data_IF_715880807455
#
_entry.id   IF_715880807455
#
_cell.length_a   1.000
_cell.length_b   1.000
_cell.length_c   1.000
_cell.angle_alpha   90.00
_cell.angle_beta   90.00
_cell.angle_gamma   90.00
#
_symmetry.space_group_name_H-M   'P 1'
#
loop_
_entity.id
_entity.type
_entity.pdbx_description
1 polymer ?
#
# COMPACT_ATOMS: atom_id res chain seq x y z
N UNK A 1 29.59 -0.72 5.98
CA UNK A 1 28.45 -0.01 6.56
C UNK A 1 27.54 -1.48 6.29
N UNK A 2 26.14 -1.60 6.80
CA UNK A 2 25.80 -2.97 7.15
C UNK A 2 23.92 -2.18 7.72
N UNK A 3 23.24 -3.52 7.03
CA UNK A 3 21.78 -3.11 7.05
C UNK A 3 20.71 -3.25 8.43
N UNK A 4 20.61 -2.70 9.17
CA UNK A 4 19.94 -2.91 10.22
C UNK A 4 18.57 -2.94 10.35
N UNK A 5 17.82 -4.10 10.53
CA UNK A 5 15.87 -3.94 10.47
C UNK A 5 15.75 -2.99 11.41
N UNK A 6 15.01 -2.51 10.84
CA UNK A 6 13.84 -1.76 11.86
C UNK A 6 12.02 -2.00 11.22
N UNK A 7 11.52 -2.27 12.17
CA UNK A 7 10.17 -2.60 12.48
C UNK A 7 9.37 -1.51 13.49
N UNK A 8 8.14 -1.24 12.93
CA UNK A 8 7.47 -0.78 13.83
C UNK A 8 5.41 -0.61 13.75
N UNK A 9 5.32 -0.82 14.84
CA UNK A 9 3.75 -0.46 14.76
C UNK A 9 3.11 0.86 14.94
N UNK A 10 1.89 1.09 13.86
CA UNK A 10 1.57 2.38 14.19
C UNK A 10 0.18 1.98 14.30
N UNK A 11 -0.44 2.95 15.49
CA UNK A 11 -1.88 3.12 15.29
C UNK A 11 -2.46 4.05 14.86
N UNK A 12 -2.92 3.94 13.60
CA UNK A 12 -3.48 5.80 12.64
C UNK A 12 -5.07 5.88 12.62
N UNK A 13 -5.57 5.67 14.16
CA UNK A 13 -6.69 6.02 14.45
C UNK A 13 -7.93 4.71 15.19
N UNK A 14 -8.82 5.43 15.59
CA UNK A 14 -9.81 4.60 15.94
C UNK A 14 -11.00 3.88 15.30
N UNK A 15 -11.40 2.82 14.60
CA UNK A 15 -12.46 2.48 13.75
C UNK A 15 -13.87 2.00 14.60
N UNK A 16 -14.92 1.94 14.09
CA UNK A 16 -16.12 1.27 14.46
C UNK A 16 -15.43 -0.25 15.33
N UNK A 17 -15.08 -0.63 14.56
CA UNK A 17 -13.96 -1.98 14.74
C UNK A 17 -12.77 -2.23 15.99
N UNK A 18 -12.40 -1.41 16.29
CA UNK A 18 -11.21 -1.33 17.07
C UNK A 18 -10.12 -0.21 17.01
N UNK A 19 -8.71 -0.54 16.87
CA UNK A 19 -7.58 0.35 16.49
C UNK A 19 -6.71 -0.18 15.27
N UNK A 20 -6.75 0.84 14.39
CA UNK A 20 -6.60 0.55 13.32
C UNK A 20 -5.19 0.71 13.49
N UNK A 21 -4.23 -0.72 13.29
CA UNK A 21 -2.75 -0.10 13.06
C UNK A 21 -2.32 -0.43 11.87
N UNK A 22 -1.01 -0.07 11.62
CA UNK A 22 -0.40 -0.72 10.42
C UNK A 22 1.14 -0.99 11.14
N UNK A 23 2.01 -2.16 10.52
CA UNK A 23 3.07 -2.64 10.85
C UNK A 23 3.75 -2.26 9.28
N UNK A 24 5.26 -1.75 10.14
CA UNK A 24 6.46 -1.28 8.45
C UNK A 24 7.36 -1.91 9.17
N UNK A 25 8.29 -2.62 8.17
CA UNK A 25 9.68 -3.05 8.07
C UNK A 25 10.62 -1.79 6.94
N UNK A 26 11.61 -1.95 7.47
CA UNK A 26 12.58 -1.54 6.99
C UNK A 26 13.68 -1.58 7.15
N UNK A 27 14.98 -0.97 6.75
CA UNK A 27 16.35 -1.17 7.30
C UNK A 27 17.15 0.48 7.48
N UNK A 28 17.85 0.52 8.30
CA UNK A 28 18.62 1.49 7.88
C UNK A 28 20.60 1.24 7.98
N UNK A 29 20.75 2.23 7.01
CA UNK A 29 22.44 1.69 7.07
C UNK A 29 23.29 2.76 7.81
N UNK A 30 24.18 1.68 8.85
CA UNK A 30 25.12 2.59 9.43
C UNK A 30 26.29 1.22 9.71
N UNK A 31 27.11 2.69 9.73
CA UNK A 31 28.85 1.88 9.85
C UNK A 31 29.26 1.55 10.72
N UNK A 32 30.29 0.55 11.32
CA UNK A 32 30.52 -0.01 11.73
C UNK A 32 30.51 0.98 13.62
N UNK A 33 31.27 2.35 13.01
CA UNK A 33 32.12 3.15 13.81
C UNK A 33 30.77 4.00 14.25
N UNK A 34 29.61 3.97 13.54
CA UNK A 34 27.75 4.74 14.36
C UNK A 34 27.42 3.42 15.18
N UNK A 35 27.84 2.31 14.68
CA UNK A 35 26.99 1.17 15.09
C UNK A 35 28.06 0.89 16.89
N UNK A 36 29.41 0.94 16.83
CA UNK A 36 30.16 1.35 18.03
C UNK A 36 30.16 2.49 18.85
N UNK A 37 29.52 3.50 18.22
CA UNK A 37 28.88 4.44 19.05
C UNK A 37 27.63 4.30 19.89
N UNK A 38 26.35 3.79 19.24
CA UNK A 38 25.31 2.97 19.54
C UNK A 38 25.49 2.44 21.04
N UNK A 39 26.40 1.34 21.12
CA UNK A 39 26.41 0.37 21.67
C UNK A 39 27.26 0.96 23.05
N UNK A 40 28.09 1.61 23.06
CA UNK A 40 28.59 2.84 23.86
C UNK A 40 27.84 3.25 24.68
N UNK A 41 27.04 4.09 23.90
CA UNK A 41 26.02 5.52 24.60
C UNK A 41 24.96 4.03 25.59
N UNK A 42 24.56 3.52 25.33
CA UNK A 42 23.47 2.40 25.51
C UNK A 42 23.83 1.85 27.08
N UNK A 43 25.28 1.43 27.06
CA UNK A 43 25.70 1.03 27.99
C UNK A 43 26.09 1.95 29.08
N UNK A 44 26.60 3.26 28.67
CA UNK A 44 27.34 4.58 29.14
C UNK A 44 25.91 5.12 30.23
N UNK A 45 24.70 5.46 29.67
CA UNK A 45 23.42 5.65 29.90
C UNK A 45 22.57 4.53 30.32
N UNK A 46 23.11 3.30 30.35
CA UNK A 46 21.75 2.08 30.80
C UNK A 46 20.34 2.47 30.12
N UNK A 47 20.46 3.03 28.60
CA UNK A 47 18.96 2.98 28.18
C UNK A 47 19.15 3.13 27.36
N UNK A 48 17.77 2.59 26.13
CA UNK A 48 17.78 2.55 24.84
C UNK A 48 16.97 3.34 24.15
N UNK A 49 16.25 4.52 24.92
CA UNK A 49 15.65 5.19 24.41
C UNK A 49 16.74 6.71 23.59
N UNK A 50 16.13 6.88 22.71
CA UNK A 50 16.89 7.85 21.44
C UNK A 50 17.00 9.26 22.37
N UNK A 51 16.13 9.68 22.91
CA UNK A 51 15.89 10.82 23.69
C UNK A 51 16.94 11.07 24.98
N UNK A 52 16.97 9.73 25.76
CA UNK A 52 18.26 9.78 26.77
C UNK A 52 19.23 9.58 26.15
N UNK A 53 19.53 8.93 25.19
CA UNK A 53 21.16 8.99 25.04
C UNK A 53 21.01 10.15 23.82
N UNK A 54 20.38 11.18 23.87
CA UNK A 54 20.38 12.71 23.02
C UNK A 54 21.03 12.48 22.45
N UNK A 55 20.77 11.65 21.51
CA UNK A 55 21.07 11.30 20.16
C UNK A 55 21.19 12.72 19.20
N UNK A 56 20.40 12.90 18.84
CA UNK A 56 20.05 14.46 18.20
C UNK A 56 20.80 15.35 18.07
N UNK A 57 21.48 15.82 19.30
CA UNK A 57 21.95 16.75 19.93
C UNK A 57 23.62 16.36 19.57
N UNK A 58 24.49 15.12 20.15
CA UNK A 58 25.26 14.68 20.25
C UNK A 58 25.95 14.22 19.04
N UNK A 59 25.49 13.28 18.35
CA UNK A 59 25.41 12.32 16.96
C UNK A 59 24.03 12.70 15.89
N UNK A 60 23.88 14.18 15.55
CA UNK A 60 22.98 14.20 14.65
C UNK A 60 22.95 13.43 13.36
N UNK A 61 24.01 13.01 12.72
CA UNK A 61 24.32 12.05 11.58
C UNK A 61 23.33 11.30 12.11
N UNK A 62 23.64 10.13 12.76
CA UNK A 62 23.05 8.83 13.35
C UNK A 62 21.53 9.03 13.58
N UNK A 63 21.21 10.28 13.91
CA UNK A 63 19.85 10.61 14.46
C UNK A 63 19.22 10.50 13.01
N UNK A 64 19.54 11.62 12.45
CA UNK A 64 19.07 12.07 10.73
C UNK A 64 18.92 10.53 10.23
N UNK A 65 19.93 9.77 9.52
CA UNK A 65 19.41 8.28 9.27
C UNK A 65 18.30 7.42 9.86
N UNK A 66 18.07 7.10 11.57
CA UNK A 66 17.45 6.46 11.84
C UNK A 66 15.92 7.42 11.18
N UNK A 67 16.05 8.54 11.64
CA UNK A 67 14.81 9.65 11.34
C UNK A 67 13.98 9.34 10.34
N UNK A 68 14.90 9.65 8.76
CA UNK A 68 14.33 9.20 7.90
C UNK A 68 14.11 7.82 7.67
N UNK A 69 15.23 6.77 8.26
CA UNK A 69 14.31 5.38 7.79
C UNK A 69 12.77 5.26 8.42
N UNK A 70 12.88 5.68 9.67
CA UNK A 70 11.27 5.77 10.76
C UNK A 70 10.27 6.25 9.82
N UNK A 71 10.75 7.50 9.46
CA UNK A 71 9.76 8.34 8.29
C UNK A 71 9.37 8.01 7.36
N UNK A 72 10.42 7.19 6.32
CA UNK A 72 9.85 6.10 5.11
C UNK A 72 9.01 5.24 5.53
N UNK A 73 9.32 4.60 6.73
CA UNK A 73 8.79 3.12 6.58
C UNK A 73 7.49 3.24 7.47
N UNK A 74 7.31 4.52 7.61
CA UNK A 74 5.95 5.15 8.52
C UNK A 74 5.04 5.40 7.63
N UNK A 75 5.55 6.34 6.39
CA UNK A 75 4.85 6.60 5.31
C UNK A 75 4.25 5.82 4.30
N UNK A 76 4.95 4.85 4.07
CA UNK A 76 5.12 3.61 2.99
C UNK A 76 3.75 2.84 3.81
N UNK A 77 4.15 2.86 5.22
CA UNK A 77 2.85 2.09 5.53
C UNK A 77 1.89 2.48 5.59
N UNK A 78 1.39 4.11 6.14
CA UNK A 78 0.11 4.35 6.32
C UNK A 78 0.03 4.83 4.79
N UNK A 79 0.56 4.67 3.59
CA UNK A 79 0.20 5.17 1.97
C UNK A 79 -0.51 4.00 1.40
N UNK A 80 0.07 3.07 1.75
CA UNK A 80 -0.37 1.35 1.38
C UNK A 80 -1.72 1.13 2.16
N UNK A 81 -2.00 1.31 3.47
CA UNK A 81 -2.98 1.43 3.71
C UNK A 81 -4.23 1.92 3.49
N UNK A 82 -3.99 3.94 3.36
CA UNK A 82 -4.83 4.46 3.11
C UNK A 82 -5.38 4.07 1.07
N UNK A 83 -4.49 3.23 0.55
CA UNK A 83 -4.68 3.26 -0.92
C UNK A 83 -5.99 2.38 -0.95
N UNK A 84 -5.34 1.34 -0.27
CA UNK A 84 -6.35 0.21 0.13
C UNK A 84 -7.56 0.50 0.62
N UNK A 85 -7.79 1.14 1.49
CA UNK A 85 -8.76 1.66 2.12
C UNK A 85 -9.59 2.57 1.10
N UNK A 86 -9.19 3.79 0.16
CA UNK A 86 -9.89 4.28 -0.74
C UNK A 86 -10.04 3.35 -1.86
N UNK A 87 -9.67 2.47 -2.05
CA UNK A 87 -9.91 1.36 -3.45
C UNK A 87 -11.10 0.71 -2.63
N UNK A 88 -11.12 0.30 -1.30
CA UNK A 88 -12.56 -0.40 -1.27
C UNK A 88 -13.23 0.70 -0.71
N UNK A 89 -13.38 1.49 -0.58
CA UNK A 89 -14.57 2.39 -0.19
C UNK A 89 -15.04 2.97 -1.61
N UNK A 90 -14.21 3.04 -2.81
CA UNK A 90 -15.06 3.51 -3.99
C UNK A 90 -14.39 5.04 -3.88
N UNK A 91 -13.30 5.65 -3.58
CA UNK A 91 -13.14 6.48 -3.24
C UNK A 91 -12.30 7.19 -4.99
N UNK A 92 -11.57 5.92 -5.50
CA UNK A 92 -10.51 6.26 -6.62
C UNK A 92 -11.70 6.53 -8.07
N UNK A 93 -11.48 7.37 -8.61
CA UNK A 93 -12.25 7.94 -10.09
C UNK A 93 -11.16 7.11 -11.31
N UNK A 94 -12.22 6.34 -12.22
CA UNK A 94 -11.30 6.20 -13.33
C UNK A 94 -11.85 5.78 -14.58
N UNK A 95 -11.30 6.33 -15.61
CA UNK A 95 -12.06 5.83 -16.59
C UNK A 95 -11.99 4.70 -17.35
N UNK A 96 -13.67 4.19 -17.27
CA UNK A 96 -14.13 2.68 -17.12
C UNK A 96 -13.78 2.19 -19.13
N UNK A 97 -14.27 2.98 -19.87
CA UNK A 97 -13.46 2.57 -21.09
C UNK A 97 -12.27 2.30 -20.93
N UNK A 98 -11.38 3.61 -20.70
CA UNK A 98 -9.55 3.47 -20.92
C UNK A 98 -9.05 2.30 -19.86
N UNK A 99 -9.12 1.98 -19.03
CA UNK A 99 -9.35 0.86 -17.96
C UNK A 99 -9.60 -0.27 -18.31
N UNK A 100 -10.59 -0.43 -18.69
CA UNK A 100 -10.87 -1.61 -19.46
C UNK A 100 -10.35 -2.19 -20.68
N UNK A 101 -10.12 -1.22 -21.60
CA UNK A 101 -9.13 -1.34 -22.97
C UNK A 101 -7.82 -1.47 -22.85
N UNK A 102 -7.27 -0.99 -21.77
CA UNK A 102 -6.06 -1.07 -20.95
C UNK A 102 -5.55 -2.84 -20.58
N UNK A 103 -6.88 -3.08 -19.68
CA UNK A 103 -6.83 -4.85 -19.05
C UNK A 103 -7.25 -5.47 -20.16
N UNK A 104 -7.87 -5.43 -21.12
CA UNK A 104 -8.25 -5.91 -22.44
C UNK A 104 -6.60 -6.54 -22.91
N UNK A 105 -5.85 -5.34 -23.35
CA UNK A 105 -4.42 -5.59 -23.84
C UNK A 105 -3.57 -5.91 -22.95
N UNK A 106 -3.80 -5.47 -22.02
CA UNK A 106 -2.06 -5.64 -21.00
C UNK A 106 -2.45 -6.64 -19.90
N UNK A 107 -3.64 -7.08 -19.45
CA UNK A 107 -3.73 -8.19 -18.33
C UNK A 107 -4.65 -8.93 -18.33
N UNK A 108 -5.15 -9.11 -19.52
CA UNK A 108 -5.70 -10.50 -20.16
C UNK A 108 -6.85 -10.42 -20.18
N UNK A 109 -8.11 -9.32 -19.40
CA UNK A 109 -9.25 -9.22 -19.64
C UNK A 109 -9.87 -9.52 -20.92
N UNK A 110 -10.76 -10.35 -20.79
CA UNK A 110 -11.76 -10.58 -22.44
C UNK A 110 -12.97 -10.95 -21.53
N UNK A 111 -14.13 -10.64 -22.99
CA UNK A 111 -15.65 -10.81 -22.48
C UNK A 111 -16.08 -11.24 -23.97
N UNK A 112 -16.80 -12.46 -23.92
CA UNK A 112 -17.27 -12.98 -25.34
C UNK A 112 -18.97 -12.83 -24.28
N UNK A 113 -19.75 -12.27 -25.47
CA UNK A 113 -20.69 -11.81 -24.72
C UNK A 113 -21.81 -13.47 -25.50
N UNK A 114 -22.62 -13.84 -24.69
CA UNK A 114 -23.53 -14.74 -24.66
C UNK A 114 -24.84 -14.78 -24.58
N UNK A 115 -25.35 -14.27 -25.81
CA UNK A 115 -26.98 -13.96 -25.55
C UNK A 115 -27.97 -14.91 -24.96
N UNK A 116 -28.19 -16.19 -24.58
CA UNK A 116 -28.78 -17.06 -23.69
C UNK A 116 -28.37 -17.31 -22.83
N UNK A 117 -27.05 -16.02 -22.14
CA UNK A 117 -26.53 -16.61 -20.62
C UNK A 117 -27.67 -15.19 -20.11
N UNK A 118 -27.85 -14.74 -20.44
CA UNK A 118 -28.35 -12.86 -20.61
C UNK A 118 -30.21 -12.75 -20.58
N UNK A 119 -30.42 -13.14 -21.75
CA UNK A 119 -31.79 -13.23 -22.24
C UNK A 119 -32.85 -14.06 -22.21
N UNK A 120 -34.03 -13.82 -22.18
CA UNK A 120 -34.96 -14.51 -21.58
C UNK A 120 -35.63 -14.94 -23.41
N UNK A 121 -36.35 -15.89 -23.81
CA UNK A 121 -36.64 -17.11 -25.01
C UNK A 121 -37.40 -15.63 -25.92
N UNK A 122 -37.73 -14.64 -25.19
CA UNK A 122 -38.71 -13.52 -26.12
C UNK A 122 -37.66 -12.56 -26.40
N UNK A 123 -36.88 -12.28 -25.38
CA UNK A 123 -35.43 -11.24 -25.79
C UNK A 123 -34.35 -11.66 -26.76
N UNK A 124 -34.45 -13.14 -26.74
CA UNK A 124 -33.49 -13.91 -27.59
C UNK A 124 -33.69 -13.88 -29.38
N UNK A 125 -35.05 -13.62 -29.33
CA UNK A 125 -36.11 -13.66 -30.58
C UNK A 125 -35.91 -12.12 -31.51
N UNK A 126 -36.01 -11.36 -30.60
CA UNK A 126 -35.81 -9.99 -30.95
C UNK A 126 -34.53 -9.43 -31.04
N UNK A 127 -33.70 -10.31 -30.16
CA UNK A 127 -32.10 -9.77 -30.54
C UNK A 127 -31.61 -10.99 -31.83
N UNK A 128 -31.96 -11.54 -32.27
CA UNK A 128 -32.02 -12.33 -33.43
C UNK A 128 -32.38 -11.47 -34.75
N UNK A 129 -33.33 -10.65 -34.69
CA UNK A 129 -33.68 -9.97 -35.32
C UNK A 129 -33.00 -8.45 -35.41
N UNK A 130 -33.10 -7.24 -34.38
CA UNK A 130 -31.83 -6.41 -34.67
C UNK A 130 -30.93 -6.73 -32.95
N UNK A 131 -29.50 -7.12 -33.63
CA UNK A 131 -28.51 -6.99 -32.58
C UNK A 131 -28.28 -5.49 -31.91
N UNK A 132 -28.42 -5.14 -32.99
CA UNK A 132 -28.25 -3.40 -32.98
C UNK A 132 -28.65 -2.66 -31.75
N UNK A 133 -29.94 -3.09 -31.42
CA UNK A 133 -31.18 -2.29 -30.83
C UNK A 133 -30.81 -2.79 -28.99
N UNK A 134 -29.69 -3.55 -29.14
CA UNK A 134 -28.82 -4.45 -27.49
C UNK A 134 -27.96 -3.95 -27.10
N UNK A 135 -27.36 -2.78 -28.01
CA UNK A 135 -25.77 -2.19 -27.90
C UNK A 135 -25.09 -2.14 -26.41
N UNK A 136 -26.46 -1.39 -26.24
CA UNK A 136 -26.18 -0.87 -24.50
C UNK A 136 -26.20 -1.72 -23.36
N UNK A 137 -27.23 -3.06 -23.47
CA UNK A 137 -27.56 -3.77 -22.66
C UNK A 137 -26.23 -5.03 -22.59
N UNK A 138 -25.62 -5.00 -23.99
CA UNK A 138 -24.28 -6.05 -23.92
C UNK A 138 -22.97 -5.41 -23.48
N UNK A 139 -23.40 -3.75 -23.33
CA UNK A 139 -22.34 -2.96 -23.08
C UNK A 139 -22.30 -3.21 -21.35
N UNK A 140 -23.69 -2.86 -21.21
CA UNK A 140 -23.72 -2.85 -19.54
C UNK A 140 -23.36 -4.67 -19.03
N UNK A 141 -23.66 -5.33 -19.24
CA UNK A 141 -23.28 -6.78 -18.87
C UNK A 141 -21.63 -6.48 -18.92
N UNK A 142 -20.76 -6.08 -20.45
CA UNK A 142 -19.70 -6.50 -20.25
C UNK A 142 -18.65 -5.25 -19.29
N UNK A 143 -19.28 -4.54 -18.69
CA UNK A 143 -19.21 -3.49 -17.80
C UNK A 143 -19.15 -3.93 -16.40
N UNK A 144 -20.09 -5.02 -16.25
CA UNK A 144 -20.08 -5.96 -14.78
C UNK A 144 -19.14 -6.68 -14.75
N UNK A 145 -18.99 -7.93 -15.95
CA UNK A 145 -18.16 -8.85 -15.92
C UNK A 145 -17.11 -7.50 -15.94
N UNK A 146 -16.68 -6.96 -16.17
CA UNK A 146 -15.41 -6.09 -16.24
C UNK A 146 -15.00 -5.93 -14.50
N UNK A 147 -16.20 -5.27 -13.91
CA UNK A 147 -15.67 -4.86 -12.49
C UNK A 147 -15.72 -6.18 -11.63
N UNK A 148 -16.60 -6.89 -12.11
CA UNK A 148 -16.11 -8.24 -11.58
C UNK A 148 -14.56 -8.57 -11.39
N UNK A 149 -13.68 -8.76 -12.95
CA UNK A 149 -12.67 -9.53 -13.16
C UNK A 149 -11.82 -8.46 -12.41
N UNK A 150 -12.35 -7.19 -12.30
CA UNK A 150 -10.96 -6.42 -12.15
C UNK A 150 -10.77 -6.35 -10.19
N UNK A 151 -12.24 -6.54 -9.58
CA UNK A 151 -11.91 -6.85 -8.16
C UNK A 151 -11.49 -8.34 -7.66
N UNK A 152 -11.11 -8.98 -8.82
CA UNK A 152 -10.77 -10.12 -8.43
C UNK A 152 -8.93 -9.65 -8.92
N UNK A 153 -8.73 -9.82 -9.75
CA UNK A 153 -7.45 -9.14 -10.14
C UNK A 153 -6.61 -8.29 -9.37
N UNK A 154 -7.49 -7.14 -8.78
CA UNK A 154 -6.90 -6.59 -8.03
C UNK A 154 -6.39 -6.67 -6.60
N UNK A 155 -7.53 -7.68 -5.75
CA UNK A 155 -7.15 -8.59 -4.67
C UNK A 155 -5.94 -9.39 -4.96
N UNK A 156 -5.59 -10.06 -5.83
CA UNK A 156 -4.54 -10.72 -5.56
C UNK A 156 -2.77 -10.06 -6.24
N UNK A 157 -3.16 -8.69 -6.29
CA UNK A 157 -1.80 -7.91 -6.38
C UNK A 157 -1.10 -8.03 -4.79
N UNK A 158 -0.09 -7.88 -4.98
CA UNK A 158 0.90 -7.36 -3.55
C UNK A 158 0.87 -5.46 -3.26
N UNK A 159 1.16 -5.16 -2.01
CA UNK A 159 1.23 -4.13 -2.01
C UNK A 159 1.82 -3.07 -3.38
N UNK A 160 2.69 -3.45 -3.25
CA UNK A 160 3.98 -2.44 -4.43
C UNK A 160 2.86 -2.38 -5.84
N UNK A 161 2.77 -3.97 -5.94
CA UNK A 161 1.58 -3.73 -7.76
C UNK A 161 0.86 -2.46 -7.11
N UNK A 162 -0.06 -3.07 -6.25
CA UNK A 162 -1.37 -2.56 -6.33
C UNK A 162 -1.39 -0.91 -5.83
N UNK A 163 -0.11 -0.30 -5.46
CA UNK A 163 0.66 1.38 -5.53
C UNK A 163 0.50 1.54 -6.68
N UNK A 164 1.19 0.70 -7.52
CA UNK A 164 1.53 1.12 -8.85
C UNK A 164 0.51 1.54 -9.53
N UNK A 165 -0.64 0.45 -9.85
CA UNK A 165 -1.75 0.49 -10.52
C UNK A 165 -3.09 1.42 -9.69
N UNK A 166 -2.90 1.41 -8.60
CA UNK A 166 -3.89 2.82 -8.11
C UNK A 166 -3.57 4.12 -8.47
N UNK A 167 -2.35 4.04 -8.83
CA UNK A 167 -1.51 5.91 -8.79
C UNK A 167 -1.65 5.70 -10.73
N UNK A 168 -1.37 4.70 -11.30
CA UNK A 168 -1.26 5.04 -13.02
C UNK A 168 -2.35 4.76 -13.57
N UNK A 169 -3.47 4.09 -12.76
CA UNK A 169 -4.66 3.23 -13.51
C UNK A 169 -6.22 3.79 -12.88
N UNK A 170 -6.11 4.34 -11.87
CA UNK A 170 -7.36 4.49 -10.76
C UNK A 170 -6.94 6.24 -10.27
N UNK A 171 -6.64 7.12 -11.00
CA UNK A 171 -6.45 8.24 -9.99
C UNK A 171 -6.30 8.69 -8.62
N UNK A 172 -5.73 7.34 -8.33
CA UNK A 172 -5.52 8.29 -6.75
C UNK A 172 -4.43 9.07 -6.20
N UNK A 173 -4.98 9.94 -6.00
CA UNK A 173 -4.05 11.29 -5.71
C UNK A 173 -4.48 11.21 -4.02
N UNK A 174 -3.03 10.25 -3.25
CA UNK A 174 -2.97 10.34 -2.13
C UNK A 174 -1.81 11.41 -1.38
N UNK A 175 -2.37 11.97 -0.29
CA UNK A 175 -0.95 13.49 -0.07
C UNK A 175 -1.47 12.93 1.60
N UNK A 176 -0.44 12.68 2.27
CA UNK A 176 -0.38 12.33 3.50
C UNK A 176 0.49 13.60 4.44
N UNK A 177 -0.30 14.76 4.97
CA UNK A 177 0.12 15.71 5.24
C UNK A 177 0.71 15.61 6.98
N UNK A 178 0.38 14.35 7.86
CA UNK A 178 1.02 14.59 9.04
C UNK A 178 1.55 12.60 9.20
N UNK A 179 2.76 12.64 9.27
CA UNK A 179 3.05 11.07 9.54
C UNK A 179 3.55 10.62 11.08
N UNK A 180 3.17 9.83 11.56
CA UNK A 180 3.01 10.02 13.16
C UNK A 180 4.17 8.64 13.43
N UNK A 181 5.46 8.94 14.17
CA UNK A 181 6.72 7.70 14.17
C UNK A 181 7.07 8.14 15.33
N UNK A 182 7.92 6.58 16.14
CA UNK A 182 8.83 6.96 16.80
C UNK A 182 10.47 6.58 16.33
N UNK A 183 11.41 7.25 16.56
CA UNK A 183 12.85 6.68 16.35
C UNK A 183 13.23 5.81 17.30
N UNK A 184 13.82 4.79 17.09
CA UNK A 184 13.81 3.58 18.03
C UNK A 184 15.28 2.98 17.30
N UNK A 185 16.35 2.87 18.64
CA UNK A 185 17.08 1.98 18.34
C UNK A 185 17.18 0.52 17.67
N UNK A 186 17.81 -0.14 16.37
CA UNK A 186 17.40 -1.55 15.56
C UNK A 186 17.80 -2.50 17.03
N UNK A 187 16.76 -3.63 17.60
CA UNK A 187 16.67 -4.17 18.33
C UNK A 187 18.44 -5.32 18.46
N UNK A 188 19.14 -5.64 16.58
CA UNK A 188 19.79 -6.31 16.72
C UNK A 188 20.93 -5.58 17.60
N UNK A 189 20.90 -4.16 17.39
CA UNK A 189 22.20 -2.90 17.77
C UNK A 189 22.07 -3.12 19.61
N UNK A 190 20.67 -3.14 20.19
CA UNK A 190 20.55 -3.20 21.22
C UNK A 190 20.98 -4.37 22.06
N UNK A 191 20.69 -5.74 21.59
CA UNK A 191 21.15 -6.95 21.53
C UNK A 191 23.04 -6.96 22.06
N UNK A 192 23.51 -6.35 20.76
CA UNK A 192 25.09 -5.94 20.79
C UNK A 192 25.86 -5.46 22.41
N UNK A 193 24.98 -4.22 22.48
CA UNK A 193 25.28 -3.91 24.05
C UNK A 193 24.95 -4.43 24.75
N UNK A 194 23.86 -5.30 25.08
CA UNK A 194 23.78 -6.34 26.35
C UNK A 194 24.25 -7.32 26.68
N UNK A 195 26.03 -7.43 25.73
CA UNK A 195 26.86 -8.53 25.20
C UNK A 195 27.75 -7.94 25.83
#
# INVERSE_FOLDING_TARGET
>A
MALYSIESEQCLGMSHSGAVTVNGESAVELSDEEVDILVRLIKEKDSTDVKELDLENFHPDIYKKLDEAYYQMAYDAEEIHWLWEGYYNGCFEYDDDGLMAYCEKELGFSFEFKPEEYFDEDDLEYYKEDPESYEDEIYDVKCEAFHEWLSDYVSGLSDDEARDFFYNHMDADLNLDDVEYTVEIPQTIIAKAQQ
#
